data_IF_118447733884
#
_entry.id   IF_118447733884
#
_cell.length_a   1.000
_cell.length_b   1.000
_cell.length_c   1.000
_cell.angle_alpha   90.00
_cell.angle_beta   90.00
_cell.angle_gamma   90.00
#
_symmetry.space_group_name_H-M   'P 1'
#
loop_
_entity.id
_entity.type
_entity.pdbx_description
1 polymer ?
#
# COMPACT_ATOMS: atom_id res chain seq x y z
N UNK A 1 -39.85 14.12 6.57
CA UNK A 1 -39.02 15.01 7.41
C UNK A 1 -37.80 14.69 6.31
N UNK A 2 -37.40 16.11 6.54
CA UNK A 2 -36.06 16.40 5.43
C UNK A 2 -34.84 16.43 6.30
N UNK A 3 -34.15 15.15 6.41
CA UNK A 3 -32.82 15.36 6.80
C UNK A 3 -31.90 16.09 6.18
N UNK A 4 -31.33 17.03 6.96
CA UNK A 4 -29.93 17.45 6.20
C UNK A 4 -28.97 16.96 6.21
N UNK A 5 -28.39 16.77 5.35
CA UNK A 5 -26.60 16.59 4.88
C UNK A 5 -25.93 17.11 5.68
N UNK A 6 -25.23 17.24 6.58
CA UNK A 6 -23.80 17.80 6.97
C UNK A 6 -22.51 17.65 5.58
N UNK A 7 -22.51 17.91 4.94
CA UNK A 7 -21.04 18.02 4.07
C UNK A 7 -19.70 18.66 5.02
N UNK A 8 -19.19 17.48 4.61
CA UNK A 8 -17.57 18.16 6.14
C UNK A 8 -16.67 18.14 4.70
N UNK A 9 -16.81 20.03 4.14
CA UNK A 9 -15.56 20.05 3.17
C UNK A 9 -14.51 20.27 3.47
N UNK A 10 -13.93 19.70 3.50
CA UNK A 10 -11.86 19.57 3.79
C UNK A 10 -11.32 20.29 2.74
N UNK A 11 -11.17 21.97 3.61
CA UNK A 11 -11.07 23.17 3.01
C UNK A 11 -9.22 22.61 3.05
N UNK A 12 -8.86 22.77 2.00
CA UNK A 12 -7.41 22.95 1.89
C UNK A 12 -6.75 24.50 2.08
N UNK A 13 -6.61 25.11 3.48
CA UNK A 13 -6.00 25.84 3.90
C UNK A 13 -4.11 26.51 2.74
N UNK A 14 -4.78 27.29 1.82
CA UNK A 14 -3.46 27.72 0.88
C UNK A 14 -3.04 29.10 2.09
N UNK A 15 -1.91 28.43 2.38
CA UNK A 15 -1.17 29.74 3.42
C UNK A 15 -0.33 30.53 2.47
N UNK A 16 -0.59 31.68 2.19
CA UNK A 16 0.10 32.65 1.81
C UNK A 16 1.65 32.68 2.60
N UNK A 17 2.51 32.89 1.31
CA UNK A 17 3.71 33.44 2.03
C UNK A 17 4.18 34.76 2.72
N UNK A 18 4.01 34.44 3.88
CA UNK A 18 4.64 35.44 4.82
C UNK A 18 6.04 35.88 4.64
N UNK A 19 6.19 37.02 3.87
CA UNK A 19 7.52 38.17 4.11
C UNK A 19 8.67 37.86 4.59
N UNK A 20 9.84 37.70 3.87
CA UNK A 20 11.19 37.70 3.77
C UNK A 20 11.28 38.66 5.20
N UNK A 21 12.04 37.89 6.11
CA UNK A 21 13.24 38.53 6.91
C UNK A 21 14.62 38.27 6.70
N UNK A 22 15.69 38.71 6.39
CA UNK A 22 16.94 39.00 5.70
C UNK A 22 17.10 38.12 7.33
N UNK A 23 18.40 37.46 6.81
CA UNK A 23 19.19 36.05 7.92
C UNK A 23 20.10 37.14 8.70
N UNK A 24 19.86 37.06 10.06
CA UNK A 24 20.64 37.29 11.05
C UNK A 24 21.65 36.04 11.26
N UNK A 25 22.92 36.42 11.13
CA UNK A 25 23.97 35.28 11.64
C UNK A 25 23.87 34.19 13.00
N UNK A 26 23.15 33.37 13.07
CA UNK A 26 23.42 32.95 14.26
C UNK A 26 24.37 31.36 14.15
N UNK A 27 25.50 30.94 14.51
CA UNK A 27 25.80 30.01 15.22
C UNK A 27 25.28 29.55 15.67
N UNK A 28 25.02 28.23 15.91
CA UNK A 28 24.31 27.37 16.36
C UNK A 28 24.89 26.14 16.70
N UNK A 29 25.58 25.51 17.09
CA UNK A 29 26.02 24.12 17.49
C UNK A 29 24.52 23.37 17.88
N UNK A 30 23.59 22.89 17.05
CA UNK A 30 22.58 22.03 17.45
C UNK A 30 22.68 21.05 16.64
N UNK A 31 23.15 19.76 16.51
CA UNK A 31 23.29 18.99 15.19
C UNK A 31 21.72 18.24 15.86
N UNK A 32 20.98 19.08 14.33
CA UNK A 32 19.68 18.40 14.09
C UNK A 32 20.13 16.80 13.99
N UNK A 33 19.35 15.98 14.82
CA UNK A 33 19.74 14.78 14.88
C UNK A 33 18.75 14.04 13.43
N UNK A 34 18.89 13.51 12.68
CA UNK A 34 18.81 13.28 11.12
C UNK A 34 17.47 12.01 11.69
N UNK A 35 16.05 12.08 11.46
CA UNK A 35 14.99 11.96 10.68
C UNK A 35 15.43 10.11 10.47
N UNK A 36 14.65 9.55 10.37
CA UNK A 36 14.76 8.08 9.95
C UNK A 36 15.16 7.93 8.64
N UNK A 37 14.25 8.58 7.58
CA UNK A 37 15.06 8.95 6.37
C UNK A 37 15.84 9.77 5.81
N UNK A 38 15.95 10.15 7.20
CA UNK A 38 17.28 11.22 6.41
C UNK A 38 19.02 10.84 6.23
N UNK A 39 18.98 9.84 5.44
CA UNK A 39 20.17 8.73 5.43
C UNK A 39 21.37 9.01 4.87
N UNK A 40 21.25 9.80 3.39
CA UNK A 40 22.24 10.06 2.63
C UNK A 40 22.35 11.33 2.05
N UNK A 41 23.26 12.30 2.37
CA UNK A 41 23.77 13.21 1.72
C UNK A 41 24.58 13.02 0.67
N UNK A 42 24.22 12.11 -0.39
CA UNK A 42 25.08 11.98 -1.50
C UNK A 42 23.99 11.94 -2.81
N UNK A 43 24.13 12.17 -3.70
CA UNK A 43 24.29 12.18 -5.10
C UNK A 43 23.87 10.76 -5.87
N UNK A 44 22.44 10.20 -6.25
CA UNK A 44 21.79 9.09 -6.36
C UNK A 44 22.03 8.92 -7.53
N UNK A 45 21.84 10.04 -8.33
CA UNK A 45 20.95 9.99 -9.58
C UNK A 45 22.08 9.25 -10.97
N UNK A 46 23.28 8.89 -10.68
CA UNK A 46 23.97 8.02 -11.65
C UNK A 46 24.12 6.60 -10.93
N UNK A 47 23.11 6.28 -9.61
CA UNK A 47 22.70 4.55 -9.69
C UNK A 47 21.50 4.36 -10.68
N UNK A 48 21.82 3.24 -10.92
CA UNK A 48 21.53 2.77 -11.80
C UNK A 48 21.37 0.96 -11.85
N UNK A 49 20.49 0.15 -12.22
CA UNK A 49 20.16 -1.57 -12.04
C UNK A 49 21.79 -2.23 -12.90
N UNK A 50 22.53 -1.73 -13.48
CA UNK A 50 23.99 -1.81 -13.42
C UNK A 50 24.81 -1.23 -12.42
N UNK A 51 24.63 -0.16 -12.20
CA UNK A 51 25.06 0.47 -11.52
C UNK A 51 24.57 0.58 -9.94
N UNK A 52 24.72 -0.71 -8.89
CA UNK A 52 23.82 -0.24 -7.81
C UNK A 52 24.11 0.88 -7.21
N UNK A 53 23.47 0.85 -6.24
CA UNK A 53 23.40 2.01 -4.91
C UNK A 53 24.46 1.14 -3.47
N UNK A 54 25.78 1.99 -3.48
CA UNK A 54 26.32 1.45 -2.36
C UNK A 54 25.62 0.94 -0.88
N UNK A 55 25.65 0.16 -0.27
CA UNK A 55 24.85 -0.29 1.02
C UNK A 55 24.68 0.66 2.04
N UNK A 56 26.41 1.66 2.32
CA UNK A 56 26.41 2.39 3.46
C UNK A 56 25.56 3.44 2.39
N UNK A 57 24.86 3.77 1.42
CA UNK A 57 24.15 4.81 0.65
C UNK A 57 22.78 4.25 0.47
N UNK A 58 22.28 3.17 0.72
CA UNK A 58 20.95 2.59 1.15
C UNK A 58 20.28 3.43 2.12
N UNK A 59 18.67 3.40 1.79
CA UNK A 59 17.46 4.10 2.41
C UNK A 59 17.42 2.94 3.52
N UNK A 60 16.61 3.29 4.36
CA UNK A 60 15.37 2.41 5.33
C UNK A 60 14.77 1.49 4.35
N UNK A 61 14.65 0.57 4.72
CA UNK A 61 13.64 0.13 4.05
C UNK A 61 12.24 0.27 4.45
N UNK A 62 11.33 1.14 3.31
CA UNK A 62 10.11 1.00 3.87
C UNK A 62 9.44 0.05 2.71
N UNK A 63 8.45 -0.53 3.18
CA UNK A 63 7.51 -1.98 2.80
C UNK A 63 6.12 -0.96 1.98
N UNK A 64 5.52 -1.62 1.25
CA UNK A 64 4.04 -1.18 0.71
C UNK A 64 3.10 -1.79 1.61
N UNK A 65 3.43 -3.13 1.90
CA UNK A 65 2.74 -3.72 3.32
C UNK A 65 2.79 -3.01 4.54
N UNK A 66 2.08 -3.56 5.55
CA UNK A 66 1.00 -4.50 5.37
C UNK A 66 -0.31 -3.73 5.22
N UNK A 67 -0.50 -2.58 4.69
CA UNK A 67 -1.95 -1.90 3.93
C UNK A 67 -2.10 -1.93 2.55
N UNK A 68 -2.95 -1.39 2.49
CA UNK A 68 -3.58 -0.94 1.28
C UNK A 68 -2.97 0.15 0.68
N UNK A 69 -2.25 1.20 1.57
CA UNK A 69 -1.61 2.12 0.86
C UNK A 69 -0.39 2.03 0.39
N UNK A 70 -0.09 2.15 -0.63
CA UNK A 70 1.46 1.93 -0.79
C UNK A 70 1.98 2.95 -0.79
N UNK A 71 3.23 2.68 -0.05
CA UNK A 71 4.58 3.69 0.21
C UNK A 71 5.07 4.67 -1.56
N UNK A 72 5.09 6.00 -1.03
CA UNK A 72 5.83 6.65 -2.25
C UNK A 72 7.33 6.75 -2.61
N UNK A 73 8.09 5.66 -1.63
CA UNK A 73 9.39 5.54 -1.89
C UNK A 73 10.15 4.37 -2.54
N UNK A 74 10.91 4.28 -3.45
CA UNK A 74 11.35 3.04 -4.15
C UNK A 74 11.99 2.62 -3.86
N UNK A 75 12.65 1.32 -4.19
CA UNK A 75 13.67 0.42 -4.09
C UNK A 75 15.16 1.00 -4.70
N UNK A 76 16.21 1.39 -3.74
CA UNK A 76 17.20 1.64 -4.26
C UNK A 76 18.35 0.71 -5.52
N UNK A 77 18.35 1.72 -6.81
CA UNK A 77 19.04 1.21 -7.80
C UNK A 77 20.13 -0.21 -7.41
N UNK A 78 19.53 -1.21 -8.24
CA UNK A 78 20.10 -2.06 -8.33
C UNK A 78 19.80 -3.27 -6.95
N UNK A 79 18.99 -2.66 -5.95
CA UNK A 79 18.67 -3.54 -5.07
C UNK A 79 17.15 -4.32 -5.27
N UNK A 80 17.08 -5.14 -4.72
CA UNK A 80 15.82 -6.46 -4.63
C UNK A 80 14.76 -6.44 -3.19
N UNK A 81 13.39 -6.08 -3.23
CA UNK A 81 13.10 -6.18 -2.20
C UNK A 81 11.64 -7.31 -2.61
N UNK A 82 11.64 -7.92 -1.45
CA UNK A 82 10.45 -8.97 -1.72
C UNK A 82 9.69 -8.62 -0.32
N UNK A 83 8.46 -8.92 -0.62
CA UNK A 83 7.21 -8.72 0.62
C UNK A 83 6.54 -9.78 -0.18
N UNK A 84 5.52 -10.29 1.44
CA UNK A 84 4.81 -11.73 0.99
C UNK A 84 3.34 -11.59 2.22
N UNK A 85 2.40 -12.03 1.81
CA UNK A 85 1.55 -12.32 2.61
C UNK A 85 2.10 -13.86 2.79
N UNK A 86 2.53 -14.34 3.85
CA UNK A 86 3.47 -15.51 4.11
C UNK A 86 1.87 -16.35 3.78
N UNK A 87 0.88 -15.84 4.89
CA UNK A 87 -0.46 -16.17 5.27
C UNK A 87 -1.29 -15.30 5.60
N UNK A 88 -2.45 -14.90 4.45
CA UNK A 88 -3.76 -15.07 4.67
C UNK A 88 -4.83 -15.42 4.72
N UNK A 89 -5.98 -14.69 5.71
CA UNK A 89 -7.64 -15.21 5.76
C UNK A 89 -8.25 -14.04 5.78
N UNK A 90 -8.99 -14.41 4.84
CA UNK A 90 -10.43 -13.76 3.98
C UNK A 90 -11.58 -14.96 4.70
N UNK A 91 -12.52 -14.23 5.81
CA UNK A 91 -13.85 -14.75 5.88
C UNK A 91 -15.22 -14.27 5.58
N UNK A 92 -15.98 -14.40 4.73
CA UNK A 92 -17.10 -13.60 4.39
C UNK A 92 -18.21 -14.52 5.05
N UNK A 93 -19.25 -13.75 5.03
CA UNK A 93 -20.69 -14.05 5.35
C UNK A 93 -21.60 -12.67 4.66
N UNK A 94 -22.96 -12.99 4.14
CA UNK A 94 -23.98 -12.75 3.68
C UNK A 94 -25.35 -13.38 3.46
N UNK A 95 -26.11 -13.45 4.40
CA UNK A 95 -27.08 -14.25 4.67
C UNK A 95 -27.07 -15.21 4.69
N UNK A 96 -27.61 -16.71 3.41
CA UNK A 96 -27.62 -18.07 3.73
C UNK A 96 -25.61 -18.52 3.03
N UNK A 97 -25.43 -17.45 2.37
CA UNK A 97 -24.00 -17.76 1.81
C UNK A 97 -22.74 -17.41 2.84
N UNK A 98 -21.50 -18.10 2.97
CA UNK A 98 -20.42 -17.87 3.74
C UNK A 98 -19.39 -18.83 2.75
N UNK A 99 -17.58 -18.22 3.08
CA UNK A 99 -16.98 -18.82 2.75
C UNK A 99 -15.28 -18.14 3.74
N UNK A 100 -14.61 -18.60 3.13
CA UNK A 100 -13.46 -18.26 3.13
C UNK A 100 -12.09 -18.44 2.18
N UNK A 101 -11.24 -17.56 2.64
CA UNK A 101 -10.34 -17.54 1.25
C UNK A 101 -8.53 -17.75 2.03
N UNK A 102 -7.89 -19.02 1.34
CA UNK A 102 -6.72 -18.85 2.46
C UNK A 102 -5.67 -18.15 1.00
N UNK A 103 -4.80 -17.12 0.93
CA UNK A 103 -3.87 -16.81 0.48
C UNK A 103 -2.38 -17.56 0.96
N UNK A 104 -1.75 -18.31 0.28
CA UNK A 104 -0.09 -18.23 0.93
C UNK A 104 0.65 -17.77 -0.23
N UNK A 105 1.72 -17.05 0.38
CA UNK A 105 2.69 -16.31 -0.08
C UNK A 105 2.66 -15.57 -1.54
N UNK A 106 0.94 -14.85 -1.04
CA UNK A 106 1.10 -13.66 -2.40
C UNK A 106 2.16 -13.06 -2.21
N UNK A 107 2.74 -12.71 -3.35
CA UNK A 107 4.36 -11.72 -3.23
C UNK A 107 4.27 -11.06 -4.16
N UNK A 108 5.41 -10.00 -3.64
CA UNK A 108 5.54 -8.69 -4.70
C UNK A 108 6.64 -8.40 -4.70
N UNK A 109 7.38 -8.49 -5.57
CA UNK A 109 9.14 -9.10 -6.13
C UNK A 109 9.51 -7.10 -6.52
N UNK A 110 10.70 -6.61 -6.47
CA UNK A 110 10.33 -5.62 -6.54
C UNK A 110 12.23 -5.25 -6.75
N UNK A 111 12.26 -4.87 -8.20
CA UNK A 111 14.15 -4.30 -8.14
C UNK A 111 14.00 -2.64 -8.65
N UNK A 112 15.11 -2.27 -7.76
CA UNK A 112 15.19 -0.44 -8.52
C UNK A 112 16.18 -0.43 -9.57
N UNK A 113 15.43 0.01 -10.55
CA UNK A 113 15.71 0.28 -11.34
C UNK A 113 16.77 1.73 -12.04
N UNK A 114 16.28 2.82 -11.05
CA UNK A 114 17.08 4.09 -10.63
C UNK A 114 17.29 4.29 -9.51
N UNK A 115 17.72 5.22 -8.50
CA UNK A 115 17.34 5.78 -7.08
C UNK A 115 15.90 6.52 -7.32
N UNK A 116 15.32 6.21 -7.77
CA UNK A 116 13.93 7.11 -7.68
C UNK A 116 12.65 6.17 -8.26
N UNK A 117 13.20 4.80 -8.99
CA UNK A 117 12.08 3.79 -9.98
C UNK A 117 12.52 2.74 -9.42
N UNK A 118 11.34 1.94 -9.38
CA UNK A 118 11.69 0.21 -9.64
C UNK A 118 10.49 -0.14 -9.92
N UNK A 119 10.56 -1.28 -10.72
CA UNK A 119 10.02 -2.41 -11.48
C UNK A 119 9.36 -3.26 -10.15
N UNK A 120 8.09 -3.64 -10.18
CA UNK A 120 7.31 -4.76 -9.05
C UNK A 120 6.74 -5.80 -9.93
N UNK A 121 6.68 -6.95 -9.62
CA UNK A 121 6.48 -8.13 -9.70
C UNK A 121 4.94 -8.58 -8.79
N UNK A 122 3.28 -8.60 -8.85
CA UNK A 122 2.51 -9.31 -7.81
C UNK A 122 2.28 -10.82 -8.50
N UNK A 123 2.70 -11.21 -7.59
CA UNK A 123 2.41 -13.17 -8.05
C UNK A 123 1.17 -13.29 -6.59
N UNK A 124 -0.15 -13.59 -7.19
CA UNK A 124 -1.02 -14.24 -6.60
C UNK A 124 -0.75 -16.06 -6.03
N UNK A 125 -0.11 -16.09 -5.20
CA UNK A 125 0.93 -17.77 -5.63
C UNK A 125 -0.22 -18.52 -5.42
N UNK A 126 -0.65 -19.25 -4.58
CA UNK A 126 -1.70 -20.31 -4.25
C UNK A 126 -2.51 -19.57 -3.61
N UNK A 127 -4.18 -19.88 -3.71
CA UNK A 127 -5.43 -19.64 -3.19
C UNK A 127 -5.93 -21.04 -3.11
N UNK A 128 -6.66 -20.93 -1.81
CA UNK A 128 -7.83 -22.19 -1.73
C UNK A 128 -9.00 -21.34 -1.17
N UNK A 129 -10.40 -20.68 -1.99
CA UNK A 129 -11.47 -20.57 -1.69
C UNK A 129 -12.52 -21.52 -1.72
N UNK A 130 -13.27 -21.17 -0.78
CA UNK A 130 -14.00 -21.94 -0.61
C UNK A 130 -15.64 -20.86 -0.03
N UNK A 131 -16.77 -21.16 -0.94
CA UNK A 131 -17.58 -20.48 -0.86
C UNK A 131 -19.10 -21.72 -0.90
N UNK A 132 -20.06 -21.54 0.14
CA UNK A 132 -20.95 -22.63 0.59
C UNK A 132 -22.26 -21.26 0.66
N UNK A 133 -23.13 -22.03 0.50
CA UNK A 133 -24.63 -21.35 -0.03
C UNK A 133 -25.42 -22.88 1.08
N UNK A 134 -25.81 -22.24 2.43
CA UNK A 134 -27.14 -22.71 3.53
C UNK A 134 -28.28 -22.92 2.91
N UNK A 135 -28.36 -22.46 1.44
CA UNK A 135 -30.26 -22.26 1.12
C UNK A 135 -30.26 -23.37 -0.66
N UNK A 136 -28.84 -23.19 -0.97
CA UNK A 136 -28.64 -23.94 -2.00
C UNK A 136 -27.56 -24.46 -2.32
N UNK A 137 -27.15 -25.83 -1.11
CA UNK A 137 -26.00 -26.73 -1.53
C UNK A 137 -24.98 -26.82 -2.43
N UNK A 138 -25.68 -26.84 -3.65
CA UNK A 138 -25.53 -27.26 -5.02
C UNK A 138 -24.48 -25.79 -5.94
N UNK A 139 -24.85 -24.96 -4.87
CA UNK A 139 -24.06 -23.37 -5.68
C UNK A 139 -22.76 -23.17 -4.76
N UNK A 140 -22.42 -24.29 -4.24
CA UNK A 140 -21.11 -24.14 -3.60
C UNK A 140 -20.04 -24.59 -4.04
N UNK A 141 -18.98 -23.59 -4.07
CA UNK A 141 -17.92 -23.52 -4.98
C UNK A 141 -16.79 -24.24 -3.93
N UNK A 142 -15.86 -24.35 -5.21
CA UNK A 142 -14.38 -24.82 -4.22
C UNK A 142 -13.27 -24.47 -5.28
N UNK A 143 -12.54 -23.35 -5.52
CA UNK A 143 -11.36 -23.23 -6.55
C UNK A 143 -9.95 -23.28 -5.57
N UNK A 144 -9.25 -23.91 -6.61
CA UNK A 144 -7.58 -23.66 -5.72
C UNK A 144 -6.44 -23.59 -6.72
N UNK A 145 -5.95 -22.38 -6.96
CA UNK A 145 -5.06 -21.90 -7.81
C UNK A 145 -4.23 -20.86 -7.63
N UNK A 146 -2.96 -20.75 -8.66
CA UNK A 146 -2.63 -19.11 -8.75
C UNK A 146 -3.42 -18.46 -9.27
N UNK A 147 -3.20 -17.30 -9.09
CA UNK A 147 -4.47 -15.78 -9.55
C UNK A 147 -3.45 -15.16 -10.56
N UNK A 148 -3.50 -13.86 -10.20
CA UNK A 148 -3.00 -13.19 -11.82
C UNK A 148 -1.85 -12.68 -11.60
N UNK A 149 -1.22 -12.07 -12.06
CA UNK A 149 0.30 -11.72 -12.35
C UNK A 149 -0.05 -10.09 -12.60
N UNK A 150 0.84 -9.50 -11.49
CA UNK A 150 0.38 -7.51 -12.08
C UNK A 150 2.01 -7.33 -12.45
N UNK A 151 2.08 -6.37 -13.14
CA UNK A 151 3.30 -5.78 -13.34
C UNK A 151 2.76 -4.57 -13.20
N UNK A 152 4.42 -3.46 -12.33
CA UNK A 152 3.63 -2.28 -11.64
C UNK A 152 5.22 -1.52 -11.78
N UNK A 153 5.16 -0.19 -12.12
CA UNK A 153 6.29 0.54 -12.01
C UNK A 153 5.59 1.80 -11.37
N UNK A 154 6.89 2.12 -10.22
CA UNK A 154 6.91 3.05 -9.29
C UNK A 154 8.02 3.68 -9.54
N UNK A 155 7.42 5.42 -9.75
CA UNK A 155 8.54 6.73 -9.98
C UNK A 155 8.24 7.31 -8.45
N UNK A 156 9.43 7.75 -7.35
CA UNK A 156 9.38 8.37 -6.79
C UNK A 156 9.24 10.16 -6.93
N UNK A 157 8.26 11.07 -6.98
CA UNK A 157 8.43 12.54 -7.54
C UNK A 157 9.20 13.49 -6.95
N UNK A 158 9.27 13.20 -5.63
CA UNK A 158 9.25 14.11 -4.23
C UNK A 158 9.71 13.15 -3.30
N UNK A 159 10.75 14.00 -2.45
CA UNK A 159 11.15 13.33 -1.07
C UNK A 159 11.40 11.89 -1.10
N UNK A 160 12.14 11.39 -1.84
CA UNK A 160 12.65 10.18 -1.61
C UNK A 160 14.03 9.89 -1.32
N UNK A 161 14.41 11.16 -1.02
CA UNK A 161 16.06 11.42 0.14
C UNK A 161 15.46 12.66 0.64
N UNK A 162 15.67 12.87 2.04
CA UNK A 162 15.76 13.54 3.08
C UNK A 162 14.49 14.58 2.97
N UNK A 163 13.81 13.89 3.14
CA UNK A 163 12.26 14.98 3.36
C UNK A 163 11.59 14.29 4.39
N UNK A 164 10.59 15.46 4.71
CA UNK A 164 9.72 15.30 6.01
C UNK A 164 8.03 14.93 5.25
N UNK A 165 8.09 14.73 3.76
CA UNK A 165 7.30 14.29 2.86
C UNK A 165 7.72 13.86 1.93
N UNK A 166 6.87 12.72 1.42
CA UNK A 166 7.54 12.61 0.19
C UNK A 166 5.81 11.96 -0.88
N UNK A 167 5.82 11.83 -2.50
CA UNK A 167 4.90 12.00 -2.88
C UNK A 167 5.20 10.64 -4.26
N UNK A 168 4.55 9.66 -4.47
CA UNK A 168 5.03 8.63 -5.55
C UNK A 168 3.60 8.70 -6.29
N UNK A 169 4.24 8.05 -8.01
CA UNK A 169 3.57 7.70 -8.76
C UNK A 169 3.31 5.84 -9.33
N UNK A 170 2.42 5.41 -8.53
CA UNK A 170 2.39 4.02 -9.49
C UNK A 170 1.29 3.80 -10.59
N UNK A 171 1.63 2.98 -11.41
CA UNK A 171 1.02 2.69 -12.44
C UNK A 171 1.08 0.85 -12.48
N UNK A 172 -0.10 0.53 -12.71
CA UNK A 172 0.07 -1.15 -12.90
C UNK A 172 -0.93 -1.68 -13.60
N UNK A 173 -0.29 -3.04 -14.36
CA UNK A 173 -1.71 -3.94 -14.93
C UNK A 173 -1.59 -4.81 -14.32
N UNK A 174 -2.78 -5.93 -14.37
CA UNK A 174 -2.80 -7.10 -13.72
C UNK A 174 -3.27 -7.93 -15.38
N UNK A 175 -2.75 -9.13 -15.78
CA UNK A 175 -2.91 -9.89 -16.53
C UNK A 175 -3.67 -11.20 -16.02
N UNK A 176 -4.27 -11.44 -16.72
CA UNK A 176 -5.50 -12.88 -16.76
C UNK A 176 -4.96 -14.19 -16.25
N UNK A 177 -3.75 -14.31 -15.60
CA UNK A 177 -3.19 -15.50 -16.00
C UNK A 177 -4.07 -16.86 -15.18
N UNK A 178 -4.66 -16.35 -13.97
CA UNK A 178 -5.17 -17.54 -12.88
C UNK A 178 -6.32 -18.05 -13.36
N UNK A 179 -6.64 -17.92 -14.23
CA UNK A 179 -7.93 -18.52 -15.15
C UNK A 179 -9.48 -18.55 -14.39
N UNK A 180 -9.69 -19.42 -13.54
CA UNK A 180 -10.30 -18.89 -12.79
C UNK A 180 -10.62 -17.95 -11.52
N UNK A 181 -9.70 -18.36 -11.27
CA UNK A 181 -8.96 -17.36 -10.31
C UNK A 181 -8.96 -15.67 -10.25
N UNK A 182 -8.16 -15.71 -11.61
CA UNK A 182 -8.24 -14.55 -12.07
C UNK A 182 -8.96 -13.59 -11.64
N UNK A 183 -9.03 -12.00 -12.39
CA UNK A 183 -9.83 -11.01 -13.17
C UNK A 183 -10.60 -11.77 -14.11
N UNK A 184 -10.09 -12.39 -15.06
CA UNK A 184 -10.22 -12.51 -16.20
C UNK A 184 -10.56 -12.29 -17.39
N UNK A 185 -9.80 -10.82 -17.23
CA UNK A 185 -9.62 -9.52 -18.13
C UNK A 185 -8.24 -8.70 -17.74
N UNK A 186 -7.60 -8.02 -18.85
CA UNK A 186 -7.00 -7.21 -17.82
C UNK A 186 -7.61 -6.13 -17.78
N UNK A 187 -6.95 -5.33 -16.10
CA UNK A 187 -7.14 -4.56 -15.34
C UNK A 187 -5.68 -3.52 -15.34
N UNK A 188 -6.26 -2.34 -14.79
CA UNK A 188 -4.86 -1.33 -14.85
C UNK A 188 -5.32 -0.51 -14.08
N UNK A 189 -4.49 0.53 -13.13
CA UNK A 189 -4.63 1.48 -12.20
C UNK A 189 -3.57 2.26 -12.13
N UNK A 190 -3.47 3.62 -11.82
CA UNK A 190 -2.54 4.40 -11.22
C UNK A 190 -2.58 4.88 -9.57
N UNK A 191 -2.07 4.64 -8.77
CA UNK A 191 -1.99 5.35 -6.97
C UNK A 191 -0.98 6.41 -7.27
N UNK A 192 -1.68 7.40 -6.37
CA UNK A 192 -0.85 8.66 -6.07
C UNK A 192 -0.50 8.41 -4.43
N UNK A 193 0.41 7.63 -4.21
CA UNK A 193 0.75 7.92 -2.62
C UNK A 193 1.35 8.97 -2.03
N UNK A 194 1.24 9.34 -1.27
CA UNK A 194 1.63 10.49 -0.27
C UNK A 194 1.99 10.21 1.46
N UNK A 195 3.06 10.27 1.89
CA UNK A 195 3.51 10.44 3.27
C UNK A 195 4.23 11.50 3.72
N UNK A 196 3.65 12.08 5.41
CA UNK A 196 4.64 13.38 5.49
C UNK A 196 4.60 12.85 7.15
N UNK A 197 5.84 12.85 7.67
CA UNK A 197 6.31 12.73 8.94
C UNK A 197 6.00 13.66 10.07
N UNK A 198 4.71 13.86 10.79
CA UNK A 198 4.54 14.51 12.04
C UNK A 198 5.98 14.87 13.34
N UNK A 199 6.45 14.03 13.77
CA UNK A 199 7.98 13.40 14.53
C UNK A 199 8.84 12.20 14.07
N UNK A 200 9.71 12.44 14.98
CA UNK A 200 10.34 11.03 14.68
C UNK A 200 9.61 9.78 14.83
N UNK A 201 8.87 9.52 15.52
CA UNK A 201 8.04 8.09 15.71
C UNK A 201 6.53 8.60 15.14
N UNK A 202 6.07 9.35 14.32
CA UNK A 202 4.44 9.32 14.18
C UNK A 202 4.79 9.68 12.72
N UNK A 203 4.39 8.66 11.94
CA UNK A 203 3.79 9.43 10.25
C UNK A 203 2.27 9.47 10.16
N UNK A 204 1.93 9.98 9.39
CA UNK A 204 0.96 10.13 8.18
C UNK A 204 0.86 9.58 6.39
N UNK A 205 -0.15 9.35 6.45
CA UNK A 205 -0.03 9.06 5.01
C UNK A 205 -1.32 8.80 4.28
N UNK A 206 -0.97 8.57 3.03
CA UNK A 206 -2.52 8.15 2.38
C UNK A 206 -2.30 8.37 0.68
N UNK A 207 -2.77 7.60 -0.04
CA UNK A 207 -3.12 7.54 -1.47
C UNK A 207 -4.40 7.85 -2.11
N UNK A 208 -4.65 8.19 -3.31
CA UNK A 208 -5.58 8.01 -4.15
C UNK A 208 -5.41 7.02 -4.64
N UNK A 209 -5.90 6.04 -5.06
CA UNK A 209 -6.04 5.04 -6.55
C UNK A 209 -7.20 5.06 -7.38
N UNK A 210 -7.31 4.78 -8.64
CA UNK A 210 -7.95 5.37 -9.92
C UNK A 210 -8.06 3.97 -10.78
N UNK A 211 -8.85 2.90 -10.71
CA UNK A 211 -8.17 1.54 -11.16
C UNK A 211 -9.74 1.56 -11.95
N UNK A 212 -9.21 0.31 -13.21
CA UNK A 212 -10.12 0.02 -14.21
C UNK A 212 -10.33 -1.16 -14.08
N UNK A 213 -11.53 -1.90 -13.15
CA UNK A 213 -11.76 -3.27 -13.26
C UNK A 213 -12.48 -4.29 -14.14
N UNK A 214 -12.92 -5.05 -14.37
CA UNK A 214 -13.91 -6.02 -15.10
C UNK A 214 -14.75 -6.43 -14.10
N UNK A 215 -16.00 -6.30 -14.55
CA UNK A 215 -16.63 -7.22 -13.81
C UNK A 215 -17.36 -8.20 -14.18
N UNK A 216 -17.12 -9.68 -13.85
CA UNK A 216 -17.75 -10.68 -14.44
C UNK A 216 -19.22 -11.03 -14.61
N UNK A 217 -20.15 -10.93 -13.52
CA UNK A 217 -21.05 -10.67 -13.38
C UNK A 217 -22.11 -9.73 -14.76
N UNK A 218 -21.52 -8.89 -14.82
CA UNK A 218 -22.07 -7.86 -15.75
C UNK A 218 -21.15 -7.34 -17.12
N UNK A 219 -20.35 -8.50 -17.16
CA UNK A 219 -19.24 -8.08 -18.39
C UNK A 219 -19.27 -7.25 -18.82
N UNK A 220 -18.43 -6.24 -17.94
CA UNK A 220 -18.31 -4.38 -18.01
C UNK A 220 -17.06 -4.14 -17.13
N UNK A 221 -16.49 -3.03 -17.90
CA UNK A 221 -15.35 -2.26 -17.11
C UNK A 221 -16.38 -1.07 -16.36
N UNK A 222 -15.41 -0.64 -14.65
CA UNK A 222 -15.97 0.02 -14.28
C UNK A 222 -14.99 0.62 -13.21
N UNK A 223 -14.85 2.06 -13.48
CA UNK A 223 -14.06 2.49 -12.91
C UNK A 223 -13.89 2.67 -10.76
N UNK A 224 -13.04 2.48 -10.68
CA UNK A 224 -13.14 2.34 -8.73
C UNK A 224 -12.11 3.81 -8.67
N UNK A 225 -12.17 4.37 -7.26
CA UNK A 225 -11.54 4.97 -6.57
C UNK A 225 -11.10 4.80 -5.22
N UNK A 226 -9.86 4.57 -4.94
CA UNK A 226 -9.47 3.63 -3.69
C UNK A 226 -9.02 4.88 -2.62
N UNK A 227 -9.62 5.61 -2.12
CA UNK A 227 -8.72 7.16 -1.19
C UNK A 227 -8.55 5.93 0.20
N UNK A 228 -7.45 6.52 0.92
CA UNK A 228 -6.79 5.92 2.06
C UNK A 228 -6.25 6.83 2.99
N UNK A 229 -6.25 6.64 4.49
CA UNK A 229 -5.85 7.37 5.07
C UNK A 229 -4.55 6.75 6.56
N UNK A 230 -3.54 6.76 6.54
CA UNK A 230 -2.83 5.57 7.49
C UNK A 230 -2.14 7.01 8.17
N UNK A 231 -1.91 6.31 9.96
CA UNK A 231 -0.99 6.33 10.70
C UNK A 231 -0.24 5.54 10.93
N UNK A 232 1.00 5.78 11.28
CA UNK A 232 1.75 4.72 12.22
C UNK A 232 2.53 5.40 13.48
N UNK A 233 2.96 4.61 14.10
CA UNK A 233 3.20 5.30 15.45
C UNK A 233 4.59 4.06 15.71
N UNK A 234 5.76 4.56 15.62
CA UNK A 234 7.03 3.46 16.15
C UNK A 234 7.24 3.81 17.69
N UNK A 235 7.09 2.77 18.10
CA UNK A 235 7.07 2.89 19.79
C UNK A 235 8.74 2.07 20.00
N UNK A 236 9.18 1.46 19.61
CA UNK A 236 10.94 1.61 19.57
C UNK A 236 11.14 1.06 18.04
N UNK A 237 12.33 1.06 17.90
CA UNK A 237 13.10 0.22 17.20
C UNK A 237 13.06 -0.81 16.44
N UNK A 238 12.21 -1.83 17.50
CA UNK A 238 11.95 -2.89 16.83
C UNK A 238 10.13 -2.96 16.76
N UNK A 239 9.40 -1.85 17.30
CA UNK A 239 8.03 -2.27 17.23
C UNK A 239 7.16 -1.48 16.85
N UNK A 240 6.24 -1.44 15.81
CA UNK A 240 5.78 0.13 15.12
C UNK A 240 4.53 -0.72 15.48
N UNK A 241 3.13 0.31 15.12
CA UNK A 241 1.59 -0.06 14.57
C UNK A 241 1.39 0.85 13.62
N UNK A 242 0.28 0.16 12.58
CA UNK A 242 -0.39 1.54 12.00
C UNK A 242 -1.73 0.86 12.29
N UNK A 243 -2.56 1.85 11.63
CA UNK A 243 -3.89 1.98 11.47
C UNK A 243 -4.28 3.08 10.56
N UNK A 244 -5.26 2.15 9.54
CA UNK A 244 -5.76 2.83 8.33
C UNK A 244 -6.83 2.79 8.03
N UNK A 245 -7.33 3.81 7.04
CA UNK A 245 -9.21 3.71 6.62
C UNK A 245 -9.10 3.52 5.08
N UNK A 246 -9.50 2.80 4.46
CA UNK A 246 -9.44 2.94 3.12
C UNK A 246 -11.10 2.59 2.96
N UNK A 247 -11.08 3.86 1.54
CA UNK A 247 -12.55 3.96 1.22
C UNK A 247 -12.96 2.91 0.05
N UNK A 248 -13.79 2.90 -0.82
CA UNK A 248 -13.94 1.92 -1.94
C UNK A 248 -14.93 2.85 -2.71
N UNK A 249 -14.82 3.49 -3.67
CA UNK A 249 -15.75 4.48 -4.62
C UNK A 249 -16.12 3.71 -5.90
N UNK A 250 -16.91 2.79 -6.09
CA UNK A 250 -17.15 2.57 -7.61
C UNK A 250 -18.18 3.54 -8.26
N UNK A 251 -18.17 4.09 -9.33
CA UNK A 251 -18.62 4.69 -10.10
C UNK A 251 -20.19 4.47 -10.66
N UNK A 252 -19.61 3.36 -10.90
CA UNK A 252 -21.45 2.51 -11.64
C UNK A 252 -22.88 3.04 -10.63
N UNK A 253 -22.32 2.40 -9.10
CA UNK A 253 -23.17 2.48 -7.89
C UNK A 253 -22.81 3.51 -6.91
N UNK A 254 -23.27 4.61 -6.57
CA UNK A 254 -22.80 5.70 -5.66
C UNK A 254 -22.84 4.82 -3.90
N UNK A 255 -22.76 3.35 -3.96
CA UNK A 255 -22.41 3.20 -2.70
C UNK A 255 -20.70 3.08 -2.81
N UNK A 256 -20.71 3.50 -1.55
CA UNK A 256 -19.34 3.86 -0.80
C UNK A 256 -19.07 2.85 0.00
N UNK A 257 -17.84 2.09 -0.35
CA UNK A 257 -17.85 0.88 1.07
C UNK A 257 -16.32 1.81 2.22
N UNK A 258 -16.20 1.26 3.37
CA UNK A 258 -15.07 1.37 3.92
C UNK A 258 -14.55 0.28 5.01
N UNK A 259 -13.17 0.46 5.42
CA UNK A 259 -12.81 -0.81 6.47
C UNK A 259 -11.82 0.34 6.99
N UNK A 260 -11.34 -0.69 7.86
CA UNK A 260 -10.10 -0.32 8.73
C UNK A 260 -9.20 -1.43 9.02
N UNK A 261 -7.91 -1.41 9.04
CA UNK A 261 -6.56 -2.15 8.62
C UNK A 261 -6.13 -1.88 9.97
N UNK A 262 -5.33 -2.95 10.86
CA UNK A 262 -4.70 -2.47 12.00
C UNK A 262 -4.00 -3.54 12.09
N UNK A 263 -2.66 -3.51 12.79
CA UNK A 263 -1.70 -4.04 12.91
C UNK A 263 -0.25 -3.40 13.58
N UNK A 264 0.72 -4.92 14.45
CA UNK A 264 1.58 -4.46 15.10
C UNK A 264 2.77 -4.70 13.46
N UNK A 265 3.80 -3.88 13.40
CA UNK A 265 4.66 -4.31 12.48
C UNK A 265 6.19 -4.13 13.46
N UNK A 266 6.84 -5.69 13.06
CA UNK A 266 8.12 -6.00 13.80
C UNK A 266 9.70 -5.56 13.08
N UNK A 267 10.32 -4.73 13.65
CA UNK A 267 11.82 -4.56 12.60
C UNK A 267 12.93 -5.68 12.99
N UNK A 268 12.98 -6.82 13.05
CA UNK A 268 14.07 -7.52 12.93
C UNK A 268 15.50 -7.09 12.52
N UNK A 269 15.76 -6.09 11.35
CA UNK A 269 16.65 -5.55 10.87
C UNK A 269 16.27 -5.01 10.56
N UNK A 270 17.44 -3.76 9.65
CA UNK A 270 17.16 -2.74 8.63
C UNK A 270 16.62 -3.09 7.02
N UNK A 271 16.63 -4.57 6.98
CA UNK A 271 16.41 -5.49 5.77
C UNK A 271 15.10 -6.01 5.81
N UNK A 272 14.89 -6.82 7.40
CA UNK A 272 13.69 -7.51 7.67
C UNK A 272 12.62 -7.13 8.10
N UNK A 273 11.40 -6.98 8.01
CA UNK A 273 9.98 -6.99 8.49
C UNK A 273 9.19 -7.98 8.44
N UNK A 274 8.63 -8.08 9.78
CA UNK A 274 7.36 -8.42 9.74
C UNK A 274 5.80 -8.10 10.42
N UNK A 275 4.81 -8.27 9.90
CA UNK A 275 3.84 -7.39 9.71
C UNK A 275 2.52 -8.43 10.52
N UNK A 276 1.69 -8.46 10.93
CA UNK A 276 0.54 -8.89 11.27
C UNK A 276 -0.88 -8.56 11.55
N UNK A 277 -1.93 -8.04 11.37
CA UNK A 277 -2.73 -7.78 11.56
C UNK A 277 -4.49 -8.21 11.18
N UNK A 278 -5.09 -7.05 11.19
CA UNK A 278 -6.09 -7.30 10.62
C UNK A 278 -7.07 -6.03 9.97
N UNK A 279 -8.13 -6.75 8.90
CA UNK A 279 -8.33 -5.81 8.08
C UNK A 279 -9.81 -6.17 8.41
N UNK A 280 -10.58 -5.15 8.95
CA UNK A 280 -11.96 -5.26 9.40
C UNK A 280 -13.17 -4.41 8.63
N UNK A 281 -14.24 -4.89 7.99
CA UNK A 281 -15.10 -4.24 7.23
C UNK A 281 -15.77 -2.72 8.17
N UNK A 282 -15.99 -2.19 8.15
CA UNK A 282 -16.55 -0.55 8.29
C UNK A 282 -18.15 -0.60 8.03
N UNK A 283 -17.86 -0.98 6.82
CA UNK A 283 -19.30 -0.63 5.85
C UNK A 283 -19.47 -2.73 5.73
N UNK A 284 -21.07 -2.61 5.55
CA UNK A 284 -21.28 -4.00 4.59
C UNK A 284 -20.31 -4.28 3.20
N UNK A 285 -19.72 -5.57 2.60
CA UNK A 285 -19.63 -5.58 1.52
C UNK A 285 -18.13 -5.31 1.41
N UNK A 286 -17.57 -5.29 1.80
CA UNK A 286 -15.87 -5.56 2.38
C UNK A 286 -15.80 -7.36 4.04
N UNK A 287 -14.41 -8.14 2.95
CA UNK A 287 -14.48 -8.98 3.97
C UNK A 287 -13.79 -8.90 5.41
N UNK A 288 -13.38 -9.76 6.09
CA UNK A 288 -12.72 -9.87 7.27
C UNK A 288 -11.19 -10.32 7.04
N UNK A 289 -10.19 -9.99 7.34
CA UNK A 289 -9.12 -10.32 6.74
C UNK A 289 -8.36 -10.42 7.82
N UNK A 290 -6.92 -11.33 8.07
CA UNK A 290 -6.81 -11.63 9.16
C UNK A 290 -5.12 -11.71 8.05
N UNK A 291 -3.50 -11.46 8.69
CA UNK A 291 -2.68 -11.46 7.80
C UNK A 291 -1.31 -11.66 8.62
N UNK A 292 -0.57 -12.24 8.19
CA UNK A 292 0.92 -12.55 8.42
C UNK A 292 1.96 -12.24 7.14
N UNK A 293 2.61 -11.03 7.26
CA UNK A 293 3.19 -11.15 6.41
C UNK A 293 4.93 -11.08 6.40
N UNK A 294 5.99 -10.95 5.64
CA UNK A 294 7.56 -10.73 5.67
C UNK A 294 7.52 -9.91 4.44
N UNK A 295 8.36 -8.95 4.86
CA UNK A 295 9.41 -8.32 3.60
C UNK A 295 10.65 -8.34 3.96
N UNK A 296 11.55 -8.41 3.16
CA UNK A 296 12.80 -8.44 3.15
C UNK A 296 13.72 -7.65 2.25
N UNK A 297 14.81 -7.54 2.30
CA UNK A 297 15.47 -6.34 0.77
C UNK A 297 16.95 -7.24 1.08
N UNK A 298 17.76 -7.01 -0.23
CA UNK A 298 19.06 -7.80 -0.60
C UNK A 298 19.73 -6.17 -1.35
#
# INVERSE_FOLDING_TARGET
>A
MKLRYLSLGLALAVARPAHAQKPETQQANGAKKPLMNDTVSVDKSHYTIFRPTPRKYMRPMVPDRPGITESPYSVDAGHFQYETDALRLLTRREGPTYGHDWYVNHALAKIGLTNRTDLQVGLDSYTDTRSYDDADPSQSEVHRGFGDVTLRLKHTLVGDDDSRWALGLLGYVTLPTGGPRGDGAVEYGAVLPGVFQLTKAWGIGGQVAAAVYWDRDTQARYLQFTPTFTTDYQFTKLVQAFVELVGYWDVRQASWRSSINLGPQIDISDNVQLDFGAHLPVTHGVDREYFLGLSFRR
#
